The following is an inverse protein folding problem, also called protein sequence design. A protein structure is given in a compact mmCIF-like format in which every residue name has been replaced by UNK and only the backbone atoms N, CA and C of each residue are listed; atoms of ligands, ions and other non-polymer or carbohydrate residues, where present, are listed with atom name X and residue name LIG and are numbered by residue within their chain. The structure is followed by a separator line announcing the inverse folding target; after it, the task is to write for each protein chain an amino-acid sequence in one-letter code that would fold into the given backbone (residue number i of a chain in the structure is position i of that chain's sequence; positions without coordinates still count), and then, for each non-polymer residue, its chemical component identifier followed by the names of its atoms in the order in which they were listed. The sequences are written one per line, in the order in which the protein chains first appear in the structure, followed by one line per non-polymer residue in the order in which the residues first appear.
data_IF_597568643092
#
_entry.id   IF_597568643092
#
_cell.length_a   1.000
_cell.length_b   1.000
_cell.length_c   1.000
_cell.angle_alpha   90.00
_cell.angle_beta   90.00
_cell.angle_gamma   90.00
#
_symmetry.space_group_name_H-M   'P 1'
#
loop_
_entity.id
_entity.type
_entity.pdbx_description
1 polymer ?
#
# COMPACT_ATOMS: atom_id res chain seq x y z
N UNK A 1 -21.78 -3.25 32.43
CA UNK A 1 -21.50 -1.99 33.32
C UNK A 1 -20.06 -1.08 33.21
N UNK A 2 -19.13 -0.50 33.14
CA UNK A 2 -20.03 0.85 32.53
C UNK A 2 -18.59 1.38 32.56
N UNK A 3 -18.25 2.18 31.26
CA UNK A 3 -17.31 3.78 31.69
C UNK A 3 -15.66 3.14 32.30
N UNK A 4 -14.92 3.72 32.08
CA UNK A 4 -14.77 5.20 31.21
C UNK A 4 -12.78 4.97 31.23
N UNK A 5 -11.78 5.32 30.37
CA UNK A 5 -12.01 6.52 29.40
C UNK A 5 -10.80 7.95 29.50
N UNK A 6 -10.41 7.25 28.11
CA UNK A 6 -9.13 8.59 27.56
C UNK A 6 -8.05 8.66 28.89
N UNK A 7 -7.14 8.44 27.77
CA UNK A 7 -6.23 9.78 27.90
C UNK A 7 -5.49 10.08 26.56
N UNK A 8 -4.99 11.38 26.39
CA UNK A 8 -5.08 12.27 24.70
C UNK A 8 -4.42 13.27 25.72
N UNK A 9 -3.98 14.05 24.35
CA UNK A 9 -3.51 15.28 24.08
C UNK A 9 -1.93 15.14 24.75
N UNK A 10 -0.99 14.80 23.56
CA UNK A 10 0.01 15.61 23.40
C UNK A 10 -0.64 16.60 22.52
N UNK A 11 0.00 17.88 22.96
CA UNK A 11 -0.19 19.38 21.86
C UNK A 11 -0.52 20.79 22.60
N UNK A 12 -0.49 20.94 23.66
CA UNK A 12 -0.21 22.56 24.74
C UNK A 12 0.96 22.94 24.90
N UNK A 13 2.20 22.90 24.04
CA UNK A 13 3.42 23.57 24.30
C UNK A 13 4.20 24.62 23.82
N UNK A 14 3.45 25.25 23.14
CA UNK A 14 3.94 26.46 22.43
C UNK A 14 3.01 27.55 22.81
N UNK A 15 2.57 28.17 24.06
CA UNK A 15 1.97 29.13 24.69
C UNK A 15 2.48 29.50 25.53
N UNK A 16 3.79 29.53 25.92
CA UNK A 16 4.83 30.02 27.15
C UNK A 16 5.73 30.86 26.87
N UNK A 17 6.17 31.14 26.15
CA UNK A 17 7.14 32.38 25.59
C UNK A 17 6.76 34.16 25.70
N UNK A 18 5.70 34.01 26.10
CA UNK A 18 5.28 35.53 26.58
C UNK A 18 5.66 36.15 28.34
N UNK A 19 6.21 35.21 28.92
CA UNK A 19 5.84 35.72 30.52
C UNK A 19 7.19 35.71 31.00
N UNK A 20 8.73 35.39 30.62
CA UNK A 20 9.86 34.84 30.76
C UNK A 20 10.74 36.69 30.94
N UNK A 21 10.18 37.72 30.63
CA UNK A 21 10.41 38.96 30.15
C UNK A 21 9.74 39.64 31.63
N UNK A 22 9.24 39.25 32.25
CA UNK A 22 8.32 40.02 33.53
C UNK A 22 8.96 39.82 35.03
N UNK A 23 10.00 38.97 34.95
CA UNK A 23 10.73 38.77 36.11
C UNK A 23 11.40 39.33 37.13
N UNK A 24 11.89 40.45 36.39
CA UNK A 24 13.25 41.00 36.72
C UNK A 24 12.90 42.49 37.83
N UNK A 25 11.56 42.42 38.10
CA UNK A 25 11.44 43.82 38.61
C UNK A 25 10.19 43.74 39.61
N UNK A 26 10.64 43.01 40.89
CA UNK A 26 9.51 42.26 41.67
C UNK A 26 9.63 42.14 42.92
N UNK A 27 11.55 42.53 43.10
CA UNK A 27 12.28 41.95 44.48
C UNK A 27 12.70 43.24 45.03
N UNK A 28 12.00 44.53 45.17
CA UNK A 28 12.55 45.70 46.46
C UNK A 28 10.89 46.18 46.68
N UNK A 29 10.02 45.40 47.72
CA UNK A 29 8.64 46.17 48.17
C UNK A 29 8.22 45.91 49.14
N UNK A 30 9.14 45.03 50.41
CA UNK A 30 8.34 45.11 51.67
C UNK A 30 9.75 45.03 52.49
N UNK A 31 9.76 46.35 53.53
CA UNK A 31 9.73 46.02 54.91
C UNK A 31 10.08 47.41 55.31
N UNK A 32 8.98 48.00 55.73
CA UNK A 32 9.14 49.10 56.77
C UNK A 32 7.89 49.28 57.52
N UNK A 33 8.11 49.08 59.12
CA UNK A 33 7.75 49.16 60.27
C UNK A 33 8.37 50.40 61.14
N UNK A 34 7.29 51.05 61.92
CA UNK A 34 8.96 52.24 62.84
C UNK A 34 9.74 51.26 63.92
N UNK A 35 10.38 52.11 64.74
CA UNK A 35 10.21 53.28 65.41
C UNK A 35 11.19 54.16 65.44
N UNK A 36 10.64 55.40 65.33
CA UNK A 36 11.30 56.77 66.87
C UNK A 36 12.17 57.19 66.44
N UNK A 37 11.87 58.69 66.52
CA UNK A 37 13.44 59.48 67.46
C UNK A 37 13.91 60.41 66.35
N UNK A 38 13.38 61.20 65.94
CA UNK A 38 14.57 62.30 66.20
C UNK A 38 15.52 62.78 66.45
N UNK A 39 15.97 63.68 65.14
CA UNK A 39 16.93 64.71 65.59
C UNK A 39 18.12 65.10 65.12
N UNK A 40 18.93 66.18 64.90
CA UNK A 40 20.48 66.56 65.17
C UNK A 40 21.64 65.87 64.56
N UNK A 41 21.87 66.53 63.03
CA UNK A 41 22.42 67.39 63.19
C UNK A 41 23.83 67.49 63.00
N UNK A 42 24.75 66.92 62.38
CA UNK A 42 26.17 67.71 62.20
C UNK A 42 26.77 66.99 61.18
N UNK A 43 28.19 67.47 60.51
CA UNK A 43 28.91 67.62 59.49
C UNK A 43 30.49 67.01 59.80
N UNK A 44 30.56 65.84 58.98
CA UNK A 44 32.08 65.89 58.45
C UNK A 44 32.57 64.90 57.85
N UNK A 45 33.56 64.67 56.85
CA UNK A 45 33.48 63.69 55.53
C UNK A 45 34.83 62.75 55.79
N UNK A 46 34.32 61.58 56.20
CA UNK A 46 35.11 60.54 56.57
C UNK A 46 35.22 59.30 55.69
N UNK A 47 35.64 59.67 54.08
CA UNK A 47 36.95 58.05 53.71
C UNK A 47 36.15 57.08 53.56
N UNK A 48 34.80 57.14 52.81
CA UNK A 48 34.28 55.93 52.61
C UNK A 48 34.79 55.54 50.67
N UNK A 49 36.09 55.09 50.66
CA UNK A 49 36.66 54.97 49.40
C UNK A 49 35.18 54.12 48.47
N UNK A 50 35.22 54.28 47.66
CA UNK A 50 33.65 53.89 46.58
C UNK A 50 34.80 52.97 45.90
N UNK A 51 34.12 51.34 45.45
CA UNK A 51 34.73 50.49 44.60
C UNK A 51 34.88 51.47 43.17
N UNK A 52 36.00 51.33 42.73
CA UNK A 52 36.58 51.96 41.01
C UNK A 52 35.53 51.77 40.81
N UNK A 53 35.04 53.13 39.59
CA UNK A 53 33.99 52.91 38.13
C UNK A 53 35.03 51.64 37.39
N UNK A 54 36.31 51.55 37.48
CA UNK A 54 36.87 50.63 36.07
C UNK A 54 36.49 49.30 36.75
N UNK A 55 36.98 48.83 38.56
CA UNK A 55 36.30 47.71 39.08
C UNK A 55 34.80 47.07 38.60
N UNK A 56 34.49 48.10 39.29
CA UNK A 56 32.85 47.72 38.50
C UNK A 56 33.07 47.45 36.65
N UNK A 57 33.41 48.15 36.31
CA UNK A 57 32.93 48.02 34.67
C UNK A 57 33.94 46.16 34.63
N UNK A 58 35.46 46.19 34.85
CA UNK A 58 35.82 44.75 34.87
C UNK A 58 35.33 43.75 34.87
N UNK A 59 34.37 44.18 36.18
CA UNK A 59 33.46 42.72 37.26
C UNK A 59 32.12 42.38 36.36
N UNK A 60 31.22 43.37 35.35
CA UNK A 60 30.91 43.26 34.64
C UNK A 60 31.12 42.91 33.23
N UNK A 61 32.32 43.20 32.61
CA UNK A 61 33.33 42.79 31.29
C UNK A 61 33.43 40.71 31.64
N UNK A 62 34.10 40.67 33.15
CA UNK A 62 33.73 39.22 33.22
C UNK A 62 32.86 38.35 33.43
N UNK A 63 31.65 39.09 33.93
CA UNK A 63 30.61 38.16 34.24
C UNK A 63 30.08 38.28 32.59
N UNK A 64 30.06 38.96 31.64
CA UNK A 64 29.58 38.46 30.13
C UNK A 64 30.29 37.86 29.35
N UNK A 65 32.14 37.38 30.00
CA UNK A 65 32.62 36.70 29.01
C UNK A 65 32.46 35.43 29.94
N UNK A 66 32.18 35.32 31.18
CA UNK A 66 31.62 33.49 31.88
C UNK A 66 30.81 33.46 31.11
N UNK A 67 29.44 33.70 30.71
CA UNK A 67 28.32 33.75 30.40
C UNK A 67 28.47 33.32 28.91
N UNK A 68 29.33 34.42 27.82
CA UNK A 68 29.60 33.58 26.99
C UNK A 68 30.42 32.10 26.80
N UNK A 69 31.46 32.01 27.81
CA UNK A 69 32.54 30.90 28.14
C UNK A 69 31.35 29.58 28.24
N UNK A 70 30.54 30.16 28.92
CA UNK A 70 28.90 28.77 29.15
C UNK A 70 27.93 28.56 27.87
N UNK A 71 27.86 29.47 27.42
CA UNK A 71 26.95 29.28 26.56
C UNK A 71 27.70 28.61 24.77
N UNK A 72 29.55 28.97 24.97
CA UNK A 72 30.41 28.44 24.07
C UNK A 72 30.53 26.55 24.25
N UNK A 73 30.35 26.40 25.74
CA UNK A 73 30.54 25.46 26.33
C UNK A 73 29.34 24.20 26.22
N UNK A 74 28.28 25.20 25.92
CA UNK A 74 27.01 24.75 25.96
C UNK A 74 27.14 23.67 24.94
N UNK A 75 26.85 25.01 23.54
CA UNK A 75 27.19 24.27 22.28
C UNK A 75 27.69 23.61 21.92
N UNK A 76 29.09 23.52 22.51
CA UNK A 76 29.82 22.14 22.07
C UNK A 76 29.29 20.63 22.74
N UNK A 77 28.98 20.53 23.88
CA UNK A 77 28.38 19.14 23.82
C UNK A 77 26.89 19.30 23.50
N UNK A 78 26.52 20.05 23.10
CA UNK A 78 25.27 19.82 21.88
C UNK A 78 25.78 19.62 20.58
N UNK A 79 26.55 20.00 19.75
CA UNK A 79 27.74 19.59 19.07
C UNK A 79 28.35 18.50 18.75
N UNK A 80 28.55 17.64 19.97
CA UNK A 80 29.33 17.16 20.31
C UNK A 80 28.36 15.50 20.29
N UNK A 81 26.83 15.66 21.21
CA UNK A 81 25.64 14.62 21.29
C UNK A 81 25.44 14.49 19.70
N UNK A 82 24.82 15.78 19.11
CA UNK A 82 24.63 15.52 17.38
C UNK A 82 25.81 14.90 16.69
N UNK A 83 26.63 15.41 16.76
CA UNK A 83 28.15 13.99 15.98
C UNK A 83 27.88 12.46 16.20
N UNK A 84 27.76 11.68 17.96
CA UNK A 84 27.52 10.88 18.30
C UNK A 84 26.13 10.26 17.71
N UNK A 85 25.04 11.30 17.94
CA UNK A 85 23.39 10.63 16.92
C UNK A 85 23.90 10.44 15.64
N UNK A 86 24.35 10.93 14.82
CA UNK A 86 24.88 11.21 13.35
C UNK A 86 25.63 9.32 13.17
N UNK A 87 26.64 9.34 14.29
CA UNK A 87 27.46 8.19 13.53
C UNK A 87 26.84 6.93 14.12
N UNK A 88 25.71 6.76 15.17
CA UNK A 88 24.93 6.02 15.49
C UNK A 88 24.30 5.68 14.41
N UNK A 89 23.26 6.72 13.91
CA UNK A 89 22.72 6.41 12.55
C UNK A 89 23.04 6.11 11.21
N UNK A 90 24.45 6.38 11.21
CA UNK A 90 24.69 6.14 9.95
C UNK A 90 25.54 4.71 9.98
N UNK A 91 26.08 3.87 11.31
CA UNK A 91 26.33 2.46 11.57
C UNK A 91 25.10 1.84 11.18
N UNK A 92 23.89 1.85 12.10
CA UNK A 92 22.18 1.85 12.05
C UNK A 92 22.44 1.62 10.64
N UNK A 93 21.98 2.34 9.91
CA UNK A 93 21.84 2.31 8.28
C UNK A 93 22.76 1.30 7.30
N UNK A 94 24.06 1.49 7.69
CA UNK A 94 25.30 0.31 7.21
C UNK A 94 24.98 -0.64 7.68
N UNK A 95 24.37 -1.37 9.15
CA UNK A 95 24.19 -2.37 9.47
C UNK A 95 23.01 -3.17 8.98
N UNK A 96 22.12 -2.35 8.45
CA UNK A 96 21.03 -2.55 7.79
C UNK A 96 20.76 -3.07 6.02
N UNK A 97 21.76 -2.17 6.21
CA UNK A 97 21.73 -2.28 4.49
C UNK A 97 22.29 -3.63 3.95
N UNK A 98 23.70 -4.20 4.90
CA UNK A 98 24.49 -5.52 4.74
C UNK A 98 23.50 -6.26 4.92
N UNK A 99 22.82 -6.41 5.93
CA UNK A 99 21.94 -7.51 6.45
C UNK A 99 20.70 -7.54 5.18
N UNK A 100 20.01 -6.66 4.49
CA UNK A 100 19.32 -6.65 3.23
C UNK A 100 19.92 -6.96 2.01
N UNK A 101 21.39 -6.84 2.09
CA UNK A 101 22.07 -7.33 0.68
C UNK A 101 22.34 -8.72 0.87
N UNK A 102 22.92 -9.27 2.39
CA UNK A 102 23.22 -10.36 2.22
C UNK A 102 21.49 -11.84 2.43
N UNK A 103 20.59 -10.83 2.66
CA UNK A 103 19.43 -11.28 2.40
C UNK A 103 18.74 -11.69 0.60
N UNK A 104 19.13 -10.86 0.04
CA UNK A 104 18.32 -10.87 -1.28
C UNK A 104 19.88 -11.66 -1.86
N UNK A 105 20.84 -12.54 -1.57
CA UNK A 105 22.49 -13.02 -2.05
C UNK A 105 21.85 -14.01 -1.88
N UNK A 106 21.30 -14.23 -0.49
CA UNK A 106 21.18 -15.62 0.16
C UNK A 106 19.75 -16.46 -0.65
N UNK A 107 18.61 -15.41 -0.81
CA UNK A 107 17.57 -15.69 -1.67
C UNK A 107 17.88 -16.23 -3.11
N UNK A 108 18.74 -14.87 -3.89
CA UNK A 108 18.91 -15.37 -5.22
C UNK A 108 19.96 -16.37 -5.28
N UNK A 109 20.77 -17.23 -4.72
CA UNK A 109 21.50 -18.28 -4.49
C UNK A 109 20.27 -19.17 -4.39
N UNK A 110 19.47 -19.41 -2.90
CA UNK A 110 18.28 -20.61 -2.69
C UNK A 110 17.20 -20.63 -4.70
N UNK A 111 17.49 -19.43 -4.85
CA UNK A 111 15.82 -19.19 -6.36
C UNK A 111 17.55 -20.01 -7.46
N UNK A 112 18.79 -19.65 -7.85
CA UNK A 112 19.63 -20.03 -9.08
C UNK A 112 19.25 -21.89 -8.67
N UNK A 113 19.38 -21.90 -7.44
CA UNK A 113 19.69 -23.95 -7.35
C UNK A 113 18.21 -24.44 -7.60
N UNK A 114 17.32 -23.69 -6.99
CA UNK A 114 16.18 -23.94 -7.55
C UNK A 114 15.65 -24.30 -8.95
N UNK A 115 16.13 -23.31 -9.56
CA UNK A 115 16.11 -23.48 -10.99
C UNK A 115 16.97 -24.32 -11.64
N UNK A 116 18.30 -24.48 -10.90
CA UNK A 116 19.43 -25.55 -11.92
C UNK A 116 18.50 -27.27 -11.70
N UNK A 117 18.12 -27.89 -10.44
CA UNK A 117 17.26 -28.59 -9.94
C UNK A 117 16.30 -28.52 -10.90
N UNK A 118 14.90 -28.14 -11.10
CA UNK A 118 14.14 -27.94 -12.42
C UNK A 118 14.18 -27.96 -13.42
N UNK A 119 15.40 -27.78 -14.15
CA UNK A 119 16.19 -27.69 -15.26
C UNK A 119 16.72 -29.25 -15.41
N UNK A 120 17.51 -29.52 -14.59
CA UNK A 120 17.88 -31.02 -14.15
C UNK A 120 16.96 -32.04 -14.84
N UNK A 121 15.71 -32.06 -13.83
CA UNK A 121 14.84 -33.03 -13.79
C UNK A 121 13.88 -32.64 -15.07
N UNK A 122 13.67 -31.70 -15.60
CA UNK A 122 12.98 -31.30 -17.23
C UNK A 122 13.70 -31.98 -18.34
N UNK A 123 15.27 -32.24 -17.97
CA UNK A 123 15.91 -32.66 -18.94
C UNK A 123 15.67 -33.94 -18.68
N UNK A 124 16.24 -34.67 -17.40
CA UNK A 124 16.26 -36.04 -17.63
C UNK A 124 14.48 -36.56 -17.89
N UNK A 125 13.56 -35.89 -17.66
CA UNK A 125 11.93 -36.50 -17.90
C UNK A 125 12.21 -36.19 -19.76
N UNK A 126 12.77 -35.52 -20.25
CA UNK A 126 12.75 -35.59 -21.68
C UNK A 126 13.55 -36.70 -22.03
N UNK A 127 14.61 -36.74 -21.70
CA UNK A 127 15.19 -38.10 -22.11
C UNK A 127 15.08 -39.53 -22.05
N UNK A 128 14.12 -39.35 -20.57
CA UNK A 128 13.60 -40.70 -20.69
C UNK A 128 12.04 -40.69 -21.54
N UNK A 129 11.74 -39.65 -22.01
CA UNK A 129 10.08 -39.92 -22.80
C UNK A 129 10.62 -40.29 -23.98
N UNK A 130 12.34 -39.62 -24.50
CA UNK A 130 12.90 -39.48 -25.73
C UNK A 130 13.14 -41.17 -26.07
N UNK A 131 13.97 -41.60 -24.75
CA UNK A 131 14.36 -43.51 -24.82
C UNK A 131 13.00 -44.27 -25.21
N UNK A 132 11.92 -44.09 -24.30
CA UNK A 132 10.63 -44.84 -24.42
C UNK A 132 10.15 -44.29 -25.75
N UNK A 133 9.72 -43.95 -26.67
CA UNK A 133 9.26 -43.34 -27.73
C UNK A 133 10.36 -44.13 -28.67
N UNK A 134 11.75 -44.05 -28.78
CA UNK A 134 12.27 -44.91 -29.70
C UNK A 134 12.48 -46.29 -29.06
N UNK A 135 11.94 -47.00 -28.24
CA UNK A 135 12.12 -48.23 -27.78
C UNK A 135 10.46 -48.64 -28.17
N UNK A 136 9.11 -47.43 -28.23
CA UNK A 136 8.03 -48.28 -28.98
C UNK A 136 7.97 -48.04 -30.80
N UNK A 137 8.73 -47.24 -30.80
CA UNK A 137 8.82 -47.39 -32.26
C UNK A 137 10.10 -48.34 -32.91
N UNK A 138 10.50 -48.67 -32.25
CA UNK A 138 11.59 -50.08 -32.72
C UNK A 138 11.30 -51.63 -32.09
N UNK A 139 10.22 -51.66 -31.43
CA UNK A 139 9.32 -52.13 -31.29
C UNK A 139 8.02 -52.56 -32.54
N UNK A 140 7.46 -51.67 -32.67
CA UNK A 140 6.25 -50.84 -33.88
C UNK A 140 6.97 -51.75 -35.18
N UNK A 141 8.09 -51.48 -35.58
CA UNK A 141 8.86 -51.93 -36.63
C UNK A 141 9.15 -53.44 -36.69
N UNK A 142 9.75 -53.82 -35.70
CA UNK A 142 9.77 -55.24 -35.51
C UNK A 142 8.55 -56.06 -35.63
N UNK A 143 7.25 -55.47 -35.09
CA UNK A 143 5.93 -56.17 -35.21
C UNK A 143 5.65 -56.03 -36.84
N UNK A 144 5.92 -54.36 -37.78
CA UNK A 144 5.75 -54.08 -38.85
C UNK A 144 6.47 -55.46 -40.11
N UNK A 145 7.53 -55.90 -39.30
CA UNK A 145 8.10 -56.91 -40.42
C UNK A 145 7.75 -58.03 -40.61
N UNK A 146 7.12 -58.62 -39.11
CA UNK A 146 6.45 -60.14 -38.78
C UNK A 146 5.51 -60.46 -39.79
N UNK A 147 4.35 -59.29 -40.31
CA UNK A 147 3.50 -60.01 -41.12
C UNK A 147 3.59 -59.86 -42.62
N UNK A 148 4.40 -61.02 -43.38
CA UNK A 148 4.46 -61.13 -44.56
C UNK A 148 2.84 -61.13 -45.39
N UNK A 149 2.87 -60.12 -46.03
CA UNK A 149 1.81 -60.04 -47.01
C UNK A 149 1.78 -60.75 -48.51
N UNK A 150 1.51 -62.34 -48.02
CA UNK A 150 1.36 -63.57 -49.19
C UNK A 150 0.77 -64.49 -48.99
N UNK A 151 -0.63 -64.03 -49.18
CA UNK A 151 -1.58 -65.30 -49.35
C UNK A 151 -3.17 -64.39 -48.97
N UNK A 152 -3.13 -64.16 -50.11
CA UNK A 152 -4.92 -63.49 -50.32
C UNK A 152 -5.44 -63.45 -51.76
N UNK A 153 -4.99 -64.19 -52.53
CA UNK A 153 -5.64 -64.24 -54.47
C UNK A 153 -5.87 -65.37 -54.89
N UNK A 154 -6.71 -66.16 -53.70
CA UNK A 154 -7.89 -67.36 -54.82
C UNK A 154 -8.73 -67.71 -54.30
N UNK A 155 -10.46 -68.12 -55.16
CA UNK A 155 -11.38 -68.36 -53.90
C UNK A 155 -11.96 -69.69 -54.00
N UNK A 156 -12.49 -70.33 -52.75
CA UNK A 156 -12.66 -71.93 -53.09
C UNK A 156 -13.44 -72.62 -51.68
N UNK A 157 -15.21 -72.29 -51.59
CA UNK A 157 -16.12 -73.19 -51.88
C UNK A 157 -16.02 -73.47 -49.64
N UNK A 158 -17.36 -73.26 -49.44
CA UNK A 158 -17.68 -73.51 -48.03
C UNK A 158 -17.64 -75.07 -47.85
N UNK A 159 -18.20 -75.04 -46.21
CA UNK A 159 -19.60 -75.92 -45.79
C UNK A 159 -19.80 -75.16 -44.09
N UNK A 160 -21.02 -75.30 -44.20
CA UNK A 160 -21.24 -75.33 -42.34
C UNK A 160 -21.30 -76.23 -41.99
N UNK A 161 -20.90 -75.25 -40.61
CA UNK A 161 -21.01 -76.64 -38.91
C UNK A 161 -20.97 -78.57 -39.04
N UNK A 162 -20.28 -78.65 -37.42
CA UNK A 162 -21.10 -79.16 -36.37
C UNK A 162 -19.88 -79.12 -35.10
N UNK A 163 -20.67 -79.65 -34.15
CA UNK A 163 -20.12 -80.37 -33.41
C UNK A 163 -18.92 -80.33 -32.40
N UNK A 164 -19.02 -79.43 -31.18
CA UNK A 164 -18.30 -79.69 -30.08
C UNK A 164 -16.75 -80.34 -29.54
N UNK A 165 -15.88 -79.63 -28.95
CA UNK A 165 -14.74 -80.48 -28.89
C UNK A 165 -13.90 -79.14 -27.95
N UNK A 166 -13.79 -79.01 -26.53
CA UNK A 166 -13.01 -78.04 -25.77
C UNK A 166 -11.52 -79.76 -25.58
N UNK A 167 -10.30 -79.16 -25.38
CA UNK A 167 -9.65 -77.98 -25.04
C UNK A 167 -8.08 -78.05 -25.44
N UNK A 168 -7.32 -77.35 -25.86
CA UNK A 168 -6.36 -76.84 -25.36
C UNK A 168 -5.46 -75.56 -25.49
N UNK A 169 -4.83 -75.18 -24.98
CA UNK A 169 -3.84 -74.34 -24.81
C UNK A 169 -2.99 -74.07 -26.54
N UNK A 170 -2.93 -72.45 -26.68
CA UNK A 170 -2.46 -71.96 -27.30
C UNK A 170 -1.86 -70.64 -26.04
N UNK A 171 -0.18 -70.18 -26.69
CA UNK A 171 0.10 -69.02 -25.40
C UNK A 171 -0.25 -67.57 -26.97
N UNK A 172 -1.09 -66.91 -25.90
CA UNK A 172 -1.35 -65.44 -26.78
C UNK A 172 -0.21 -64.33 -25.68
N UNK A 173 0.45 -63.56 -26.66
CA UNK A 173 1.37 -62.72 -26.08
C UNK A 173 0.74 -62.13 -24.75
N UNK A 174 2.08 -61.74 -23.41
CA UNK A 174 1.56 -61.17 -22.42
C UNK A 174 1.17 -59.71 -22.84
N UNK A 175 1.90 -58.63 -24.00
CA UNK A 175 1.57 -57.88 -24.43
C UNK A 175 0.41 -57.25 -24.57
N UNK A 176 -0.40 -58.47 -25.54
CA UNK A 176 -1.23 -58.42 -26.32
C UNK A 176 -2.80 -58.34 -25.06
N UNK A 177 -2.21 -59.61 -24.57
CA UNK A 177 -3.60 -59.43 -23.40
C UNK A 177 -3.25 -58.35 -22.32
N UNK A 178 -2.25 -57.78 -22.30
CA UNK A 178 -2.28 -56.56 -21.23
C UNK A 178 -2.73 -55.07 -22.23
N UNK A 179 -2.14 -55.58 -23.50
CA UNK A 179 -3.05 -54.24 -24.20
C UNK A 179 -4.66 -54.35 -24.24
N UNK A 180 -5.11 -55.21 -24.71
CA UNK A 180 -6.76 -55.39 -24.42
C UNK A 180 -6.99 -55.35 -23.42
N UNK A 181 -6.36 -55.65 -21.72
CA UNK A 181 -6.95 -55.20 -20.51
C UNK A 181 -6.70 -53.47 -19.77
N UNK A 182 -5.98 -53.36 -21.14
CA UNK A 182 -5.95 -51.45 -20.91
C UNK A 182 -6.77 -50.68 -21.90
N UNK A 183 -7.32 -51.40 -22.72
CA UNK A 183 -8.26 -50.83 -23.75
C UNK A 183 -9.79 -50.94 -23.31
N UNK A 184 -10.00 -51.82 -22.43
CA UNK A 184 -11.43 -52.31 -22.08
C UNK A 184 -11.19 -51.57 -20.54
N UNK A 185 -10.03 -50.98 -19.88
CA UNK A 185 -10.12 -50.20 -18.51
C UNK A 185 -10.41 -48.97 -19.38
N UNK A 186 -10.16 -48.39 -19.95
CA UNK A 186 -10.47 -47.17 -20.20
C UNK A 186 -11.46 -47.31 -21.13
N UNK A 187 -12.23 -47.92 -22.10
CA UNK A 187 -13.70 -48.04 -21.92
C UNK A 187 -14.96 -48.12 -21.14
N UNK A 188 -14.60 -48.97 -19.86
CA UNK A 188 -14.77 -48.87 -18.62
C UNK A 188 -14.81 -47.54 -18.14
N UNK A 189 -13.93 -47.21 -18.29
CA UNK A 189 -13.43 -45.80 -17.25
C UNK A 189 -14.92 -44.22 -18.16
N UNK A 190 -14.47 -44.25 -19.40
CA UNK A 190 -15.64 -43.70 -20.09
C UNK A 190 -16.99 -43.64 -20.03
N UNK A 191 -16.80 -45.22 -20.08
CA UNK A 191 -18.77 -45.64 -20.06
C UNK A 191 -19.03 -44.93 -18.26
N UNK A 192 -18.40 -45.06 -17.37
CA UNK A 192 -18.53 -44.73 -15.79
C UNK A 192 -18.63 -42.74 -15.19
N UNK A 193 -17.65 -42.32 -16.49
CA UNK A 193 -17.38 -40.83 -16.60
C UNK A 193 -19.09 -40.44 -17.02
N UNK A 194 -19.14 -40.98 -18.78
CA UNK A 194 -20.97 -40.77 -18.44
C UNK A 194 -21.68 -41.02 -18.02
N UNK A 195 -21.47 -42.07 -16.93
CA UNK A 195 -23.10 -42.43 -16.35
C UNK A 195 -22.51 -41.26 -15.14
N UNK A 196 -21.96 -40.93 -14.47
CA UNK A 196 -21.35 -39.82 -13.81
C UNK A 196 -21.96 -38.41 -14.38
N UNK A 197 -21.77 -37.95 -15.04
CA UNK A 197 -22.59 -36.83 -15.70
C UNK A 197 -23.81 -37.27 -16.25
N UNK A 198 -24.33 -37.98 -16.48
CA UNK A 198 -25.88 -38.52 -16.36
C UNK A 198 -26.59 -38.52 -14.78
N UNK A 199 -26.21 -38.91 -13.87
CA UNK A 199 -26.76 -38.70 -12.78
C UNK A 199 -25.89 -37.56 -12.10
N UNK A 200 -25.17 -36.61 -12.76
CA UNK A 200 -24.82 -35.52 -12.04
C UNK A 200 -25.78 -34.35 -12.92
N UNK A 201 -26.63 -34.70 -13.71
CA UNK A 201 -27.98 -34.05 -14.32
C UNK A 201 -28.90 -34.29 -13.70
N UNK A 202 -29.13 -35.53 -12.84
CA UNK A 202 -30.64 -36.17 -12.70
C UNK A 202 -30.63 -36.31 -11.67
N UNK A 203 -30.24 -35.49 -10.65
CA UNK A 203 -30.53 -35.85 -9.12
C UNK A 203 -31.24 -34.64 -8.41
N UNK A 204 -32.46 -34.69 -8.27
CA UNK A 204 -33.40 -33.63 -7.78
C UNK A 204 -32.77 -33.41 -5.84
N UNK A 205 -32.44 -32.44 -5.58
CA UNK A 205 -32.15 -32.45 -4.56
C UNK A 205 -32.97 -31.65 -3.45
N UNK A 206 -33.63 -32.80 -2.96
CA UNK A 206 -35.04 -32.56 -2.06
C UNK A 206 -34.81 -33.23 -0.46
N UNK A 207 -34.53 -32.20 0.25
CA UNK A 207 -34.97 -32.20 1.83
C UNK A 207 -33.32 -32.87 2.96
N UNK A 208 -33.25 -33.03 4.11
CA UNK A 208 -33.83 -31.67 4.50
C UNK A 208 -33.17 -31.34 5.85
N UNK A 209 -33.15 -29.91 6.18
CA UNK A 209 -33.18 -29.29 7.29
C UNK A 209 -33.85 -27.84 7.32
N UNK A 210 -34.59 -27.57 8.79
CA UNK A 210 -35.68 -26.65 8.94
C UNK A 210 -35.86 -25.71 9.95
N UNK A 211 -36.46 -24.36 9.98
CA UNK A 211 -36.56 -23.63 11.09
C UNK A 211 -35.47 -22.38 10.95
N UNK A 212 -35.85 -21.85 11.20
CA UNK A 212 -36.64 -20.88 11.05
C UNK A 212 -35.76 -19.30 11.54
N UNK A 213 -36.02 -17.90 11.22
CA UNK A 213 -37.70 -17.49 10.39
C UNK A 213 -37.66 -15.75 10.02
N UNK A 214 -38.65 -15.28 9.12
CA UNK A 214 -38.45 -13.74 8.46
C UNK A 214 -38.55 -13.39 7.60
N UNK A 215 -39.51 -13.49 6.84
CA UNK A 215 -39.57 -13.07 5.26
C UNK A 215 -41.08 -12.07 5.79
N UNK A 216 -41.43 -11.15 4.67
CA UNK A 216 -41.13 -10.61 3.42
C UNK A 216 -40.69 -9.18 3.16
N UNK A 217 -41.27 -8.71 1.99
CA UNK A 217 -41.84 -8.50 0.54
C UNK A 217 -40.45 -8.22 -0.20
N UNK A 218 -40.80 -7.98 -2.02
CA UNK A 218 -42.12 -7.51 -2.82
C UNK A 218 -41.03 -7.56 -4.40
N UNK A 219 -41.48 -8.09 -5.52
CA UNK A 219 -42.40 -7.68 -6.47
C UNK A 219 -42.12 -6.47 -6.92
N UNK A 220 -41.97 -6.48 -8.45
CA UNK A 220 -41.95 -7.08 -9.73
C UNK A 220 -41.91 -6.76 -11.15
N UNK A 221 -41.49 -7.72 -12.30
CA UNK A 221 -42.18 -7.53 -13.40
C UNK A 221 -41.05 -6.72 -14.49
N UNK A 222 -40.79 -7.55 -15.86
CA UNK A 222 -40.29 -6.75 -16.56
C UNK A 222 -40.77 -6.18 -17.47
N UNK A 223 -39.96 -5.13 -18.53
CA UNK A 223 -39.93 -4.99 -19.89
C UNK A 223 -39.02 -4.84 -20.09
N UNK A 224 -38.76 -5.29 -21.92
CA UNK A 224 -37.25 -4.95 -22.89
C UNK A 224 -38.57 -3.64 -23.64
N UNK A 225 -37.21 -2.86 -24.45
CA UNK A 225 -37.64 -2.58 -25.74
C UNK A 225 -36.83 -1.32 -26.06
N UNK A 226 -35.81 -1.31 -26.74
CA UNK A 226 -35.65 -0.10 -27.59
C UNK A 226 -36.53 0.14 -29.13
N UNK A 227 -36.95 0.95 -29.90
CA UNK A 227 -35.47 1.58 -30.66
C UNK A 227 -35.38 3.38 -30.81
N UNK A 228 -34.44 3.85 -31.57
CA UNK A 228 -34.23 4.78 -31.95
C UNK A 228 -35.50 5.68 -32.92
N UNK A 229 -35.33 6.90 -33.53
CA UNK A 229 -33.78 8.01 -34.08
C UNK A 229 -34.22 9.22 -34.25
N UNK A 230 -33.51 10.11 -34.07
CA UNK A 230 -32.89 11.13 -35.34
C UNK A 230 -34.00 12.48 -34.45
N UNK A 231 -33.36 13.93 -35.24
CA UNK A 231 -33.95 14.97 -35.58
C UNK A 231 -33.65 16.60 -34.13
N UNK A 232 -32.85 17.13 -34.26
CA UNK A 232 -32.92 18.51 -34.20
C UNK A 232 -33.64 19.40 -33.61
N UNK A 233 -32.71 19.98 -32.58
CA UNK A 233 -33.02 21.62 -32.42
C UNK A 233 -31.69 21.87 -31.84
N UNK A 234 -31.61 23.34 -32.68
CA UNK A 234 -30.58 24.36 -31.90
C UNK A 234 -31.85 25.72 -31.22
N UNK A 235 -30.95 25.49 -30.02
CA UNK A 235 -31.93 26.75 -29.26
C UNK A 235 -30.54 27.21 -28.01
N UNK A 236 -29.85 28.63 -28.04
CA UNK A 236 -29.33 29.54 -27.27
C UNK A 236 -30.44 30.09 -26.94
N UNK A 237 -30.52 30.80 -25.58
CA UNK A 237 -30.70 31.96 -25.13
C UNK A 237 -29.16 32.50 -24.56
N UNK A 238 -29.31 33.68 -24.20
CA UNK A 238 -27.85 34.62 -23.56
C UNK A 238 -28.18 34.79 -22.44
N UNK A 239 -27.02 35.20 -21.76
CA UNK A 239 -26.95 35.59 -20.29
C UNK A 239 -28.22 36.74 -20.01
N UNK A 240 -28.27 35.92 -18.73
CA UNK A 240 -28.90 36.77 -17.52
C UNK A 240 -28.20 36.71 -16.14
N UNK A 241 -27.49 37.09 -15.46
CA UNK A 241 -26.79 37.38 -14.03
C UNK A 241 -27.87 36.43 -12.77
N UNK A 242 -26.95 35.61 -12.26
CA UNK A 242 -27.34 35.71 -10.94
C UNK A 242 -25.64 35.31 -10.12
N UNK A 243 -25.42 35.94 -9.10
CA UNK A 243 -24.39 36.28 -8.72
C UNK A 243 -24.57 35.13 -7.28
N UNK A 244 -23.70 34.55 -6.70
CA UNK A 244 -23.03 33.64 -5.63
C UNK A 244 -22.53 32.08 -6.48
N UNK A 245 -22.00 31.63 -6.04
CA UNK A 245 -21.99 30.06 -6.09
C UNK A 245 -22.41 29.63 -5.09
N UNK A 246 -22.96 27.82 -5.06
CA UNK A 246 -23.09 27.21 -4.09
C UNK A 246 -22.47 27.19 -3.10
N UNK A 247 -22.77 28.13 -1.79
CA UNK A 247 -22.08 28.05 -0.35
C UNK A 247 -22.76 26.81 -0.02
N UNK A 248 -22.11 25.67 -0.54
CA UNK A 248 -22.61 23.89 0.60
C UNK A 248 -21.08 23.82 1.13
N UNK A 249 -21.77 24.89 2.03
CA UNK A 249 -20.74 24.47 3.75
C UNK A 249 -21.36 23.29 4.18
N UNK A 250 -20.20 22.09 4.62
CA UNK A 250 -19.83 20.62 5.07
C UNK A 250 -21.39 20.35 6.06
N UNK A 251 -22.80 19.96 5.66
CA UNK A 251 -23.92 19.58 6.76
C UNK A 251 -22.52 18.86 8.23
N UNK A 252 -23.36 19.20 9.05
CA UNK A 252 -22.10 19.14 10.46
C UNK A 252 -22.10 17.46 10.55
N UNK A 253 -23.03 16.97 10.18
CA UNK A 253 -23.19 15.42 10.47
C UNK A 253 -22.02 14.82 9.89
N UNK A 254 -21.42 15.15 8.80
CA UNK A 254 -20.88 14.31 7.49
C UNK A 254 -19.46 14.67 7.65
N UNK A 255 -18.80 15.62 8.54
CA UNK A 255 -17.59 15.50 9.12
C UNK A 255 -16.54 14.32 9.73
N UNK A 256 -17.44 13.97 10.33
CA UNK A 256 -17.13 12.25 11.11
C UNK A 256 -17.13 11.25 10.36
N UNK A 257 -17.68 11.37 9.58
CA UNK A 257 -18.19 10.43 8.34
C UNK A 257 -16.80 10.10 7.21
N UNK A 258 -16.21 11.44 6.75
CA UNK A 258 -15.50 11.54 6.10
C UNK A 258 -13.89 11.40 6.80
N UNK A 259 -13.70 11.43 7.90
CA UNK A 259 -12.63 11.44 8.63
C UNK A 259 -12.75 9.56 8.71
N UNK A 260 -13.92 9.26 8.84
CA UNK A 260 -13.52 7.55 8.84
C UNK A 260 -13.45 7.05 8.20
N UNK A 261 -13.75 7.45 6.04
CA UNK A 261 -13.71 7.32 5.20
C UNK A 261 -12.33 7.56 4.47
N UNK A 262 -11.52 8.38 5.45
CA UNK A 262 -9.95 8.56 5.50
C UNK A 262 -9.35 7.39 5.92
N UNK A 263 -9.31 7.38 6.92
CA UNK A 263 -9.15 6.30 7.77
C UNK A 263 -9.21 5.11 7.44
N UNK A 264 -10.18 4.50 7.11
CA UNK A 264 -10.56 3.50 6.46
C UNK A 264 -9.50 3.40 5.14
N UNK A 265 -9.48 4.01 3.93
CA UNK A 265 -8.75 4.20 2.87
C UNK A 265 -7.87 4.04 3.12
N UNK A 266 -7.07 4.75 3.86
CA UNK A 266 -5.54 4.88 4.46
C UNK A 266 -5.03 3.65 5.05
N UNK A 267 -6.00 3.04 5.97
CA UNK A 267 -5.66 1.45 5.88
C UNK A 267 -5.63 0.57 4.79
N UNK A 268 -6.72 0.43 4.34
CA UNK A 268 -6.11 -0.05 2.84
C UNK A 268 -5.06 -0.17 2.25
N UNK A 269 -5.08 0.60 2.19
CA UNK A 269 -3.62 1.65 1.46
C UNK A 269 -2.31 0.69 2.51
N UNK A 270 -2.45 0.98 3.70
CA UNK A 270 -1.40 0.06 4.95
C UNK A 270 -1.82 -1.62 4.33
N UNK A 271 -2.87 -1.73 4.02
CA UNK A 271 -3.27 -3.51 3.74
C UNK A 271 -2.89 -4.47 2.38
N UNK A 272 -2.05 -2.77 1.89
CA UNK A 272 -2.01 -2.98 0.22
C UNK A 272 -3.07 -3.35 -0.63
N UNK A 273 -4.48 -2.59 -0.52
CA UNK A 273 -5.36 -2.98 -1.49
C UNK A 273 -5.98 -1.66 -2.14
N UNK A 274 -4.91 -0.82 -2.78
CA UNK A 274 -5.31 0.65 -3.32
C UNK A 274 -6.20 0.30 -3.80
N UNK A 275 -7.39 -0.82 -4.80
CA UNK A 275 -8.57 -0.55 -5.48
C UNK A 275 -9.57 -0.17 -4.88
N UNK A 276 -9.46 -1.05 -3.12
CA UNK A 276 -10.43 -0.78 -2.46
C UNK A 276 -10.49 0.60 -1.67
N UNK A 277 -9.25 1.03 -1.20
CA UNK A 277 -8.54 2.16 -1.47
C UNK A 277 -9.24 3.72 -2.07
N UNK A 278 -9.43 3.43 -3.54
CA UNK A 278 -9.75 4.88 -4.19
C UNK A 278 -11.38 4.76 -4.25
N UNK A 279 -12.14 3.56 -3.88
CA UNK A 279 -13.43 3.66 -3.89
C UNK A 279 -13.81 4.81 -2.45
N UNK A 280 -12.89 4.62 -1.44
CA UNK A 280 -13.16 5.29 -0.25
C UNK A 280 -12.87 6.37 -0.56
N UNK A 281 -11.72 6.78 -1.52
CA UNK A 281 -11.35 8.21 -1.40
C UNK A 281 -12.19 9.18 -2.49
N UNK A 282 -12.96 8.48 -3.88
CA UNK A 282 -13.97 8.95 -4.72
C UNK A 282 -15.55 8.67 -3.64
N UNK A 283 -15.56 8.58 -2.88
CA UNK A 283 -16.91 8.44 -1.77
C UNK A 283 -16.78 10.23 -1.26
N UNK A 284 -15.36 10.10 -0.53
CA UNK A 284 -14.92 11.49 -0.29
C UNK A 284 -14.93 12.53 -0.88
N UNK A 285 -14.56 12.33 -2.46
CA UNK A 285 -14.56 13.53 -2.96
C UNK A 285 -16.02 13.99 -3.65
N UNK A 286 -16.97 12.69 -3.70
CA UNK A 286 -18.21 13.03 -4.32
C UNK A 286 -18.77 13.88 -3.41
N UNK A 287 -18.28 13.60 -1.23
CA UNK A 287 -19.07 13.85 -0.36
C UNK A 287 -18.88 15.34 -0.30
N UNK A 288 -17.14 15.67 -0.50
CA UNK A 288 -16.74 17.11 -0.30
C UNK A 288 -15.83 17.21 -1.81
N UNK A 289 -16.17 18.24 -2.63
CA UNK A 289 -15.51 18.17 -3.87
C UNK A 289 -13.95 19.15 -3.20
N UNK A 290 -14.60 20.14 -2.40
CA UNK A 290 -12.92 20.38 -2.02
C UNK A 290 -11.77 20.04 -0.90
N UNK A 291 -12.30 18.69 -0.37
CA UNK A 291 -11.22 17.83 0.32
C UNK A 291 -9.82 17.76 -0.31
N UNK A 292 -8.95 18.85 -0.12
CA UNK A 292 -7.53 18.41 -1.34
C UNK A 292 -6.93 17.19 -0.21
N UNK A 293 -6.93 17.23 0.69
CA UNK A 293 -6.29 15.51 1.29
C UNK A 293 -6.78 14.63 0.49
N UNK A 294 -8.44 13.94 0.70
CA UNK A 294 -8.64 13.14 -0.36
C UNK A 294 -7.97 12.88 -1.90
N UNK A 295 -7.85 14.09 -2.34
CA UNK A 295 -7.37 13.95 -3.65
C UNK A 295 -5.97 13.29 -3.70
N UNK A 296 -4.71 14.14 -2.94
CA UNK A 296 -3.38 13.65 -2.24
C UNK A 296 -3.56 12.04 -2.18
N UNK A 297 -4.51 11.56 -1.30
CA UNK A 297 -4.66 10.20 -1.03
C UNK A 297 -5.00 9.31 -2.32
N UNK A 298 -5.99 10.03 -2.61
CA UNK A 298 -6.32 9.28 -4.18
C UNK A 298 -4.80 8.89 -5.49
N UNK A 299 -4.62 10.32 -5.41
CA UNK A 299 -3.04 10.26 -6.51
C UNK A 299 -1.97 8.92 -5.67
N UNK A 300 -2.04 9.11 -4.28
CA UNK A 300 -1.44 7.93 -3.52
C UNK A 300 -1.32 6.45 -4.24
N UNK A 301 -2.81 6.46 -4.00
CA UNK A 301 -3.43 5.20 -4.32
C UNK A 301 -3.64 4.59 -5.92
N UNK A 302 -3.78 5.78 -6.88
CA UNK A 302 -3.53 4.95 -8.15
C UNK A 302 -1.54 4.88 -8.34
N UNK A 303 -0.75 5.40 -8.05
CA UNK A 303 0.90 5.32 -7.91
C UNK A 303 0.74 3.86 -7.35
N UNK A 304 0.12 3.26 -6.53
CA UNK A 304 0.61 1.87 -6.35
C UNK A 304 -0.33 1.43 -7.56
N UNK A 305 -1.52 1.49 -7.68
CA UNK A 305 -1.85 0.81 -9.42
C UNK A 305 -0.81 1.39 -10.72
N UNK A 306 -0.04 1.96 -10.61
CA UNK A 306 0.82 2.31 -11.70
C UNK A 306 0.70 3.29 -12.42
N UNK A 307 -0.60 3.64 -12.33
CA UNK A 307 -1.93 4.79 -12.96
C UNK A 307 -1.06 6.32 -12.67
N UNK A 308 0.04 6.39 -13.05
CA UNK A 308 0.65 7.24 -12.90
C UNK A 308 0.50 8.86 -13.21
N UNK A 309 -0.04 9.06 -14.44
CA UNK A 309 -0.72 10.09 -15.21
C UNK A 309 -1.80 10.78 -14.20
N UNK A 310 -2.55 9.61 -13.88
CA UNK A 310 -4.26 9.86 -13.13
C UNK A 310 -3.42 10.38 -11.90
N UNK A 311 -2.55 9.88 -11.30
CA UNK A 311 -1.89 10.27 -10.15
C UNK A 311 -1.30 11.99 -10.05
N UNK A 312 -1.32 12.00 -10.91
CA UNK A 312 -0.51 13.48 -11.67
C UNK A 312 -1.94 14.61 -11.65
N UNK A 313 -2.87 14.11 -12.16
CA UNK A 313 -3.85 15.08 -12.75
C UNK A 313 -4.41 15.07 -10.80
N UNK A 314 -4.61 14.05 -9.89
CA UNK A 314 -5.13 13.96 -8.63
C UNK A 314 -4.32 15.33 -8.01
N UNK A 315 -3.03 14.94 -7.78
CA UNK A 315 -2.55 16.06 -6.76
C UNK A 315 -2.15 17.18 -7.66
N UNK A 316 -2.62 17.80 -9.24
CA UNK A 316 -3.09 18.84 -9.79
C UNK A 316 -4.28 19.12 -9.29
N UNK A 317 -5.50 18.64 -9.27
CA UNK A 317 -6.59 18.97 -7.94
C UNK A 317 -6.61 19.70 -7.18
N UNK A 318 -5.58 18.59 -6.26
CA UNK A 318 -5.20 18.73 -4.91
C UNK A 318 -5.01 20.50 -4.88
N UNK A 319 -3.72 21.14 -5.45
CA UNK A 319 -3.02 22.14 -5.51
C UNK A 319 -3.87 23.10 -6.33
N UNK A 320 -5.14 22.45 -7.10
CA UNK A 320 -5.83 23.93 -7.71
C UNK A 320 -6.94 24.19 -6.37
N UNK A 321 -7.56 22.87 -5.68
CA UNK A 321 -7.94 23.38 -4.48
C UNK A 321 -7.29 24.36 -3.50
N UNK A 322 -6.30 23.58 -2.82
CA UNK A 322 -5.85 24.14 -2.00
C UNK A 322 -4.09 24.40 -2.38
N UNK A 323 -3.84 25.45 -2.60
CA UNK A 323 -2.46 26.19 -2.78
C UNK A 323 -1.56 26.41 -1.56
N UNK A 324 -2.06 25.98 -0.70
CA UNK A 324 -1.36 25.90 0.84
C UNK A 324 -0.70 24.29 0.89
N UNK A 325 -1.14 23.37 0.03
CA UNK A 325 -0.82 22.06 0.59
C UNK A 325 0.40 21.37 0.27
N UNK A 326 1.45 22.05 0.82
CA UNK A 326 3.17 21.57 0.21
C UNK A 326 3.01 20.10 0.29
N UNK A 327 2.60 19.38 1.39
CA UNK A 327 2.43 18.09 0.62
C UNK A 327 1.95 17.33 -1.12
N UNK A 328 1.12 18.24 -0.90
CA UNK A 328 0.71 17.65 -2.91
C UNK A 328 1.19 18.13 -3.90
N UNK A 329 2.42 19.22 -3.73
CA UNK A 329 3.58 19.59 -4.47
C UNK A 329 4.71 18.39 -3.97
N UNK A 330 5.03 17.98 -3.15
CA UNK A 330 6.40 17.16 -2.67
C UNK A 330 5.84 15.58 -3.49
N UNK A 331 4.31 15.28 -3.45
CA UNK A 331 3.94 13.68 -4.03
C UNK A 331 4.31 13.83 -5.43
N UNK A 332 3.99 15.15 -5.71
CA UNK A 332 3.69 15.60 -7.19
C UNK A 332 5.37 15.48 -7.95
N UNK A 333 6.35 16.25 -7.14
CA UNK A 333 7.65 16.19 -7.54
C UNK A 333 8.53 14.61 -7.17
N UNK A 334 7.71 13.81 -6.55
CA UNK A 334 7.92 12.55 -6.29
C UNK A 334 7.80 11.20 -7.77
N UNK A 335 6.64 12.02 -7.85
CA UNK A 335 6.19 11.46 -9.16
C UNK A 335 7.21 11.46 -10.47
N UNK A 336 7.39 12.94 -11.05
CA UNK A 336 8.03 13.70 -11.52
C UNK A 336 9.42 12.71 -11.50
N UNK A 337 10.37 13.10 -10.22
CA UNK A 337 11.41 12.16 -10.01
C UNK A 337 11.79 10.50 -10.67
N UNK A 338 10.59 9.95 -10.23
CA UNK A 338 10.30 8.15 -10.96
C UNK A 338 10.29 8.36 -12.64
N UNK A 339 9.65 9.30 -12.96
CA UNK A 339 9.44 9.24 -14.45
C UNK A 339 10.85 10.10 -15.01
N UNK A 340 12.01 10.27 -14.12
CA UNK A 340 13.32 11.16 -14.63
C UNK A 340 12.72 12.36 -15.18
N UNK A 341 11.73 13.21 -14.76
CA UNK A 341 11.55 14.87 -15.23
C UNK A 341 11.96 15.62 -14.19
N UNK A 342 13.12 15.46 -14.12
CA UNK A 342 14.17 16.21 -13.05
C UNK A 342 13.83 17.76 -12.74
N UNK A 343 13.30 18.06 -14.03
CA UNK A 343 13.28 19.45 -14.06
C UNK A 343 12.12 20.18 -13.18
N UNK A 344 10.91 19.27 -13.61
CA UNK A 344 9.48 19.37 -13.10
C UNK A 344 9.27 18.99 -11.45
N UNK A 345 10.17 18.06 -11.50
CA UNK A 345 10.64 17.90 -9.71
C UNK A 345 10.88 18.83 -9.08
N UNK A 346 12.21 19.63 -9.48
CA UNK A 346 12.69 20.57 -9.10
C UNK A 346 11.61 21.90 -8.61
N UNK A 347 10.78 21.98 -9.90
CA UNK A 347 9.52 23.31 -9.80
C UNK A 347 9.01 22.77 -8.83
N UNK A 348 8.70 21.54 -8.47
CA UNK A 348 7.50 21.15 -7.98
C UNK A 348 7.98 21.60 -6.43
N UNK A 349 9.35 20.70 -5.79
CA UNK A 349 10.54 21.06 -4.39
C UNK A 349 10.42 22.28 -4.03
N UNK A 350 10.36 23.27 -5.40
CA UNK A 350 10.62 24.68 -5.00
C UNK A 350 8.99 25.62 -4.71
N UNK A 351 8.30 25.16 -4.91
CA UNK A 351 6.84 25.46 -4.62
C UNK A 351 6.36 24.67 -3.27
N UNK A 352 6.73 23.56 -2.98
CA UNK A 352 6.55 22.71 -1.54
C UNK A 352 7.55 24.13 -0.45
N UNK A 353 8.89 24.40 -0.86
CA UNK A 353 9.36 25.39 0.23
C UNK A 353 8.81 26.57 -0.01
N UNK A 354 8.58 27.20 -0.77
CA UNK A 354 7.95 28.58 -0.76
C UNK A 354 6.48 28.42 0.06
N UNK A 355 5.83 27.30 -0.17
CA UNK A 355 4.25 27.29 0.54
C UNK A 355 4.20 26.72 2.22
N UNK A 356 5.61 26.15 2.76
CA UNK A 356 5.89 25.89 3.92
C UNK A 356 6.32 27.16 4.44
N UNK A 357 7.47 28.07 3.82
CA UNK A 357 7.89 28.65 4.11
C UNK A 357 6.83 29.87 4.31
N UNK A 358 5.74 30.14 3.70
CA UNK A 358 4.28 31.26 4.22
C UNK A 358 3.86 30.87 4.69
N UNK A 359 3.27 29.29 5.16
CA UNK A 359 2.70 28.99 6.28
C UNK A 359 3.35 29.38 7.79
N UNK A 360 4.53 28.70 7.68
CA UNK A 360 5.40 29.03 8.70
C UNK A 360 5.86 30.62 9.22
N UNK A 361 4.81 31.59 8.35
CA UNK A 361 5.52 32.74 8.37
C UNK A 361 4.17 33.81 8.42
N UNK A 362 2.83 32.96 8.57
CA UNK A 362 1.68 33.59 9.24
C UNK A 362 0.96 32.62 10.28
#
# INVERSE_FOLDING_TARGET
MASCGRVGFLGTGLIACGWLLCCAWSVHSADSSSPGLTNVSDAEPATAVAPDFQEQQDVIQQAIEQTRRESDAAANRNAEALAQRLSFIQQSIEAQHKREMEAVQSSNRITLVAASVLAGTGFLGMFCLAFFLMRATNRLTEVSMAVPLSHALEPGHMPNALTAGDPHLALGNPAELAGARFLGAIEQLEKRLHELEHTAQHTPFAGASTLANGQPKSEAARSEAKPDAESNASAFPGPSDRSSPPEAAPDSGQAPHLALLLAKGQTLLSLDKPAEALACFDEIISLDPRNAEAFVKKGTALERLRRTEEALECYDRAIAVDRSLTTAYLYKGGVFNRLQRFEEALKCYEQALQTEQKTLAS
#
